data_IF_984808476542
#
_entry.id   IF_984808476542
#
_cell.length_a   1.000
_cell.length_b   1.000
_cell.length_c   1.000
_cell.angle_alpha   90.00
_cell.angle_beta   90.00
_cell.angle_gamma   90.00
#
_symmetry.space_group_name_H-M   'P 1'
#
loop_
_entity.id
_entity.type
_entity.pdbx_description
1 polymer ?
#
# COMPACT_ATOMS: atom_id res chain seq x y z
N UNK A 1 -29.61 13.98 -3.41
CA UNK A 1 -30.02 12.71 -3.79
C UNK A 1 -29.16 11.46 -2.54
N UNK A 2 -29.65 11.66 -1.46
CA UNK A 2 -28.88 10.92 -0.21
C UNK A 2 -29.62 9.63 -0.45
N UNK A 3 -28.66 8.64 -0.57
CA UNK A 3 -28.36 7.26 -0.44
C UNK A 3 -28.03 6.82 0.59
N UNK A 4 -28.42 6.47 1.49
CA UNK A 4 -28.25 5.62 3.03
C UNK A 4 -27.71 4.35 2.79
N UNK A 5 -26.64 4.15 3.38
CA UNK A 5 -26.44 3.07 4.25
C UNK A 5 -25.06 2.89 4.81
N UNK A 6 -24.82 3.71 5.87
CA UNK A 6 -23.65 3.17 6.79
C UNK A 6 -23.65 2.11 7.40
N UNK A 7 -23.07 1.15 6.68
CA UNK A 7 -22.07 -0.22 6.65
C UNK A 7 -20.98 0.29 6.66
N UNK A 8 -20.26 0.90 7.88
CA UNK A 8 -19.08 1.04 8.20
C UNK A 8 -18.69 -0.55 8.59
N UNK A 9 -17.70 -1.46 7.85
CA UNK A 9 -17.57 -2.85 8.34
C UNK A 9 -16.82 -2.41 9.30
N UNK A 10 -15.72 -1.45 9.36
CA UNK A 10 -14.88 -1.79 10.56
C UNK A 10 -15.68 -0.24 11.26
N UNK A 11 -16.01 -0.37 12.27
CA UNK A 11 -16.22 0.93 13.31
C UNK A 11 -15.17 0.92 14.53
N UNK A 12 -14.37 2.01 14.68
CA UNK A 12 -13.71 2.38 15.47
C UNK A 12 -13.82 1.60 16.79
N UNK A 13 -12.51 1.12 17.29
CA UNK A 13 -12.58 0.60 18.69
C UNK A 13 -12.05 1.69 19.66
N UNK A 14 -13.53 2.51 20.06
CA UNK A 14 -12.71 3.54 21.10
C UNK A 14 -12.06 2.63 22.47
N UNK A 15 -10.90 2.23 22.50
CA UNK A 15 -10.63 2.25 23.71
C UNK A 15 -10.06 3.00 24.35
N UNK A 16 -10.27 3.69 25.45
CA UNK A 16 -9.88 4.79 25.87
C UNK A 16 -8.36 4.51 26.63
N UNK A 17 -7.64 3.99 26.14
CA UNK A 17 -6.13 4.08 26.47
C UNK A 17 -5.57 4.60 24.96
N UNK A 18 -5.03 5.74 25.06
CA UNK A 18 -3.60 6.11 24.13
C UNK A 18 -4.41 6.17 22.47
N UNK A 19 -4.52 7.40 21.49
CA UNK A 19 -4.63 7.71 20.10
C UNK A 19 -3.73 6.92 19.72
N UNK A 20 -3.33 5.60 19.57
CA UNK A 20 -3.05 4.69 18.76
C UNK A 20 -3.64 4.77 17.25
N UNK A 21 -3.01 5.03 16.20
CA UNK A 21 -3.61 5.38 14.54
C UNK A 21 -4.30 3.78 14.21
N UNK A 22 -5.13 3.40 14.57
CA UNK A 22 -5.46 2.58 13.65
C UNK A 22 -5.13 2.05 12.43
N UNK A 23 -4.68 1.20 11.90
CA UNK A 23 -4.46 0.65 10.72
C UNK A 23 -5.28 -0.80 10.01
N UNK A 24 -6.25 -0.99 10.48
CA UNK A 24 -7.14 -2.73 10.20
C UNK A 24 -7.16 -2.89 8.76
N UNK A 25 -6.53 -2.21 7.75
CA UNK A 25 -6.56 -2.14 6.34
C UNK A 25 -5.15 -2.22 5.63
N UNK A 26 -4.76 -3.16 4.85
CA UNK A 26 -3.40 -2.62 3.46
C UNK A 26 -4.07 -2.90 2.69
N UNK A 27 -4.06 -2.31 1.22
CA UNK A 27 -4.20 -2.70 -0.11
C UNK A 27 -2.81 -2.58 -0.96
N UNK A 28 -2.58 -3.67 -1.56
CA UNK A 28 -1.50 -3.98 -2.70
C UNK A 28 -1.68 -3.34 -3.74
N UNK A 29 -1.19 -1.86 -3.77
CA UNK A 29 -1.14 -0.95 -4.37
C UNK A 29 0.42 -0.25 -5.43
N UNK A 30 -0.39 -1.04 -6.68
CA UNK A 30 0.37 -0.72 -8.27
C UNK A 30 0.39 0.87 -8.76
N UNK A 31 -0.53 1.63 -8.46
CA UNK A 31 -0.56 2.88 -8.63
C UNK A 31 -1.58 2.61 -10.05
N UNK A 32 -2.06 1.13 -10.63
CA UNK A 32 -2.89 0.83 -11.52
C UNK A 32 -4.63 1.27 -11.29
N UNK A 33 -5.64 1.17 -12.33
CA UNK A 33 -6.45 1.93 -12.22
C UNK A 33 -7.41 0.91 -10.82
N UNK A 34 -7.12 -0.98 -10.73
CA UNK A 34 -8.14 -1.27 -9.88
C UNK A 34 -7.66 -1.12 -8.27
N UNK A 35 -6.48 -1.19 -7.86
CA UNK A 35 -6.18 -0.43 -6.49
C UNK A 35 -6.23 0.54 -6.58
N UNK A 36 -6.11 1.53 -7.38
CA UNK A 36 -6.67 3.25 -7.17
C UNK A 36 -8.21 3.38 -7.02
N UNK A 37 -9.06 2.46 -7.56
CA UNK A 37 -10.36 2.36 -7.44
C UNK A 37 -10.48 1.58 -5.91
N UNK A 38 -10.20 0.28 -5.28
CA UNK A 38 -10.18 -0.47 -4.40
C UNK A 38 -9.58 0.99 -3.12
N UNK A 39 -8.69 1.35 -3.13
CA UNK A 39 -8.53 2.52 -2.48
C UNK A 39 -9.30 3.69 -2.23
N UNK A 40 -9.31 4.29 -3.17
CA UNK A 40 -10.88 5.43 -3.28
C UNK A 40 -11.93 4.71 -2.40
N UNK A 41 -12.62 3.73 -3.06
CA UNK A 41 -13.62 2.63 -1.93
C UNK A 41 -14.18 2.49 -0.29
N UNK A 42 -12.53 2.70 -0.27
CA UNK A 42 -11.98 2.01 1.02
C UNK A 42 -12.36 3.58 1.79
N UNK A 43 -11.94 4.93 1.81
CA UNK A 43 -12.19 5.69 2.07
C UNK A 43 -13.63 5.73 2.03
N UNK A 44 -14.37 5.73 1.25
CA UNK A 44 -16.09 5.85 1.35
C UNK A 44 -16.48 4.34 2.65
N UNK A 45 -15.58 4.07 2.76
CA UNK A 45 -16.75 2.40 3.44
C UNK A 45 -15.19 2.42 4.94
N UNK A 46 -14.53 3.45 5.01
CA UNK A 46 -14.26 2.88 6.16
C UNK A 46 -13.96 4.18 7.21
N UNK A 47 -13.53 4.21 8.35
CA UNK A 47 -14.04 5.29 9.55
C UNK A 47 -12.55 6.44 8.98
N UNK A 48 -12.92 8.07 8.78
CA UNK A 48 -11.59 9.18 8.36
C UNK A 48 -10.42 9.19 9.72
N UNK A 49 -10.71 7.93 11.07
CA UNK A 49 -9.41 8.32 11.94
C UNK A 49 -8.89 7.10 11.51
N UNK A 50 -8.97 6.23 10.80
CA UNK A 50 -8.19 4.94 10.32
C UNK A 50 -7.64 5.33 9.03
N UNK A 51 -6.29 4.86 9.11
CA UNK A 51 -5.29 4.68 8.23
C UNK A 51 -5.27 3.96 7.45
N UNK A 52 -5.20 4.18 6.16
CA UNK A 52 -4.84 2.98 4.99
C UNK A 52 -3.63 3.10 4.11
N UNK A 53 -2.69 1.85 4.54
CA UNK A 53 -1.47 1.42 4.15
C UNK A 53 -1.42 1.23 2.67
N UNK A 54 -1.02 1.63 1.70
CA UNK A 54 -0.58 1.47 0.57
C UNK A 54 0.60 0.78 0.05
N UNK A 55 0.50 -0.66 0.19
CA UNK A 55 1.65 -1.50 -0.35
C UNK A 55 1.95 -1.13 -1.10
N UNK A 56 3.38 -0.65 -1.68
CA UNK A 56 4.05 -0.88 -3.50
C UNK A 56 4.94 -1.85 -3.32
N UNK A 57 5.22 -2.89 -4.26
CA UNK A 57 6.19 -3.92 -4.11
C UNK A 57 6.49 -3.47 -5.59
N UNK A 58 8.08 -3.30 -5.63
CA UNK A 58 8.84 -3.47 -6.61
C UNK A 58 9.79 -4.42 -6.74
N UNK A 59 10.00 -4.32 -7.73
CA UNK A 59 11.57 -5.29 -8.52
C UNK A 59 12.80 -4.50 -9.26
N UNK A 60 12.34 -3.46 -9.39
CA UNK A 60 13.38 -2.50 -9.92
C UNK A 60 13.53 -1.20 -9.31
N UNK A 61 13.44 -1.09 -8.13
CA UNK A 61 13.42 -0.16 -7.22
C UNK A 61 12.63 1.00 -7.04
N UNK A 62 13.25 2.14 -7.36
CA UNK A 62 12.50 3.65 -8.03
C UNK A 62 12.27 4.13 -9.06
N UNK A 63 12.47 3.42 -10.35
CA UNK A 63 12.49 3.48 -12.07
C UNK A 63 11.08 2.30 -11.99
N UNK A 64 10.78 1.68 -11.37
CA UNK A 64 9.91 0.61 -11.86
C UNK A 64 8.24 1.49 -12.04
N UNK A 65 7.54 1.27 -12.94
CA UNK A 65 6.57 1.84 -13.50
C UNK A 65 5.46 1.51 -12.01
N UNK A 66 5.36 0.77 -11.78
CA UNK A 66 4.36 0.53 -10.61
C UNK A 66 4.83 1.45 -9.30
N UNK A 67 5.94 1.81 -9.67
CA UNK A 67 6.31 3.00 -8.43
C UNK A 67 6.12 4.39 -8.45
N UNK A 68 6.12 4.54 -9.91
CA UNK A 68 5.99 6.12 -10.79
C UNK A 68 4.21 6.16 -10.64
N UNK A 69 4.08 5.17 -10.66
CA UNK A 69 2.23 5.22 -10.89
C UNK A 69 1.77 5.27 -9.59
N UNK A 70 2.15 4.11 -8.61
CA UNK A 70 2.06 4.22 -6.73
C UNK A 70 1.94 5.97 -6.73
N UNK A 71 3.06 6.56 -6.36
CA UNK A 71 3.57 7.73 -6.23
C UNK A 71 2.53 9.02 -7.07
N UNK A 72 2.31 8.98 -8.15
CA UNK A 72 1.22 9.60 -8.85
C UNK A 72 -0.21 9.29 -8.19
N UNK A 73 -0.87 7.96 -7.88
CA UNK A 73 -2.06 7.61 -7.91
C UNK A 73 -2.04 8.42 -5.88
N UNK A 74 -1.36 8.22 -5.50
CA UNK A 74 -0.86 8.18 -3.67
C UNK A 74 -1.52 10.27 -3.97
N UNK A 75 -0.64 10.76 -4.57
CA UNK A 75 -0.71 12.16 -4.96
C UNK A 75 -2.14 12.53 -5.00
N UNK A 76 -2.93 11.95 -6.44
CA UNK A 76 -4.35 12.15 -6.58
C UNK A 76 -5.34 11.28 -5.24
N UNK A 77 -4.98 10.13 -4.78
CA UNK A 77 -5.86 10.10 -3.21
C UNK A 77 -5.71 11.01 -2.48
N UNK A 78 -4.79 12.11 -2.64
CA UNK A 78 -4.55 12.58 -1.36
C UNK A 78 -5.68 13.85 -1.17
N UNK A 79 -5.37 14.32 -3.14
CA UNK A 79 -6.09 15.64 -4.03
C UNK A 79 -8.21 15.23 -3.78
N UNK A 80 -8.19 13.69 -3.41
CA UNK A 80 -10.12 13.64 -3.56
C UNK A 80 -10.67 13.44 -2.45
N UNK A 81 -9.43 12.90 -1.46
CA UNK A 81 -9.69 12.74 0.12
C UNK A 81 -8.19 13.16 0.90
N UNK A 82 -8.70 14.60 1.33
CA UNK A 82 -7.87 15.27 1.98
C UNK A 82 -7.58 14.94 3.45
N UNK A 83 -8.74 14.60 3.83
CA UNK A 83 -9.09 14.00 5.02
C UNK A 83 -8.67 12.99 5.72
N UNK A 84 -8.29 11.99 4.40
CA UNK A 84 -7.52 10.37 4.89
C UNK A 84 -6.07 10.29 4.67
N UNK A 85 -5.62 9.65 5.85
CA UNK A 85 -4.38 9.30 6.23
C UNK A 85 -4.02 8.60 4.91
N UNK A 86 -3.12 8.56 3.82
CA UNK A 86 -2.81 7.45 2.89
C UNK A 86 -1.21 7.40 3.03
N UNK A 87 -1.36 6.31 3.46
CA UNK A 87 0.15 5.68 3.84
C UNK A 87 1.10 4.88 2.92
N UNK A 88 1.96 5.21 1.99
CA UNK A 88 2.68 4.45 0.81
C UNK A 88 3.86 4.03 2.00
N UNK A 89 3.51 2.56 1.49
CA UNK A 89 5.03 1.95 2.15
C UNK A 89 5.60 1.13 0.64
N UNK A 90 6.87 1.26 0.35
CA UNK A 90 7.75 0.85 -0.58
C UNK A 90 8.26 -0.12 -0.12
N UNK A 91 7.75 -1.13 -0.81
CA UNK A 91 9.03 -2.64 -0.46
C UNK A 91 9.74 -3.14 -1.65
N UNK A 92 11.05 -3.18 -1.17
CA UNK A 92 11.71 -3.60 -2.77
C UNK A 92 12.00 -4.96 -2.25
N UNK A 93 12.11 -5.81 -3.54
CA UNK A 93 12.55 -6.90 -3.25
C UNK A 93 13.69 -6.98 -3.39
N UNK A 94 14.35 -7.63 -2.84
CA UNK A 94 15.92 -8.00 -2.57
C UNK A 94 16.64 -8.62 -4.16
N UNK A 95 17.32 -8.41 -5.18
CA UNK A 95 17.80 -9.43 -6.31
C UNK A 95 18.80 -10.77 -5.67
N UNK A 96 19.01 -10.46 -4.63
CA UNK A 96 19.95 -11.94 -4.13
C UNK A 96 19.34 -12.80 -3.96
N UNK A 97 18.10 -12.38 -3.32
CA UNK A 97 16.92 -13.48 -2.49
C UNK A 97 16.15 -14.19 -3.31
N UNK A 98 15.93 -12.54 -4.54
CA UNK A 98 14.78 -13.17 -5.16
C UNK A 98 14.27 -14.50 -6.05
N UNK A 99 15.40 -15.10 -6.38
CA UNK A 99 15.33 -16.51 -7.03
C UNK A 99 14.90 -17.65 -6.29
N UNK A 100 15.50 -17.59 -4.88
CA UNK A 100 15.12 -18.64 -4.21
C UNK A 100 13.37 -18.22 -3.39
N UNK A 101 13.10 -17.01 -3.48
CA UNK A 101 11.65 -16.95 -2.99
C UNK A 101 10.63 -16.92 -3.93
N UNK A 102 11.28 -16.81 -5.44
CA UNK A 102 10.19 -17.12 -6.39
C UNK A 102 9.85 -18.46 -6.69
N UNK A 103 11.59 -19.39 -6.55
CA UNK A 103 11.09 -20.58 -6.52
C UNK A 103 10.19 -21.23 -4.89
N UNK A 104 10.12 -20.86 -4.41
CA UNK A 104 9.29 -21.12 -2.90
C UNK A 104 8.08 -20.75 -3.66
N UNK A 105 8.02 -19.42 -3.76
CA UNK A 105 6.54 -19.17 -4.11
C UNK A 105 5.91 -19.63 -5.31
N UNK A 106 6.58 -19.96 -6.70
CA UNK A 106 6.20 -21.12 -7.47
C UNK A 106 5.56 -22.60 -6.74
N UNK A 107 6.40 -23.21 -5.85
CA UNK A 107 5.87 -24.14 -5.29
C UNK A 107 4.60 -24.33 -4.32
N UNK A 108 3.92 -23.28 -4.29
CA UNK A 108 2.68 -22.57 -3.30
C UNK A 108 1.71 -22.20 -3.87
N UNK A 109 2.11 -21.66 -5.11
CA UNK A 109 0.72 -21.26 -5.91
C UNK A 109 0.24 -22.21 -6.96
N UNK A 110 -0.57 -21.98 -6.84
CA UNK A 110 -1.79 -22.43 -7.66
C UNK A 110 -3.29 -21.87 -8.50
N UNK A 111 -3.43 -22.09 -9.51
CA UNK A 111 -2.31 -21.74 -10.61
C UNK A 111 -1.21 -21.64 -10.95
N UNK A 112 -0.11 -22.44 -11.46
CA UNK A 112 1.77 -21.73 -11.61
C UNK A 112 1.59 -21.66 -13.54
N UNK A 113 0.38 -21.56 -13.86
CA UNK A 113 0.93 -21.50 -15.45
C UNK A 113 1.11 -20.48 -16.35
N UNK A 114 0.86 -19.19 -15.64
CA UNK A 114 1.83 -18.24 -15.88
C UNK A 114 2.39 -16.93 -14.90
N UNK A 115 3.15 -16.43 -15.75
CA UNK A 115 4.11 -15.22 -15.42
C UNK A 115 3.42 -14.32 -14.12
N UNK A 116 2.00 -13.92 -15.18
CA UNK A 116 0.96 -13.64 -13.91
C UNK A 116 0.92 -13.87 -12.89
N UNK A 117 0.51 -15.22 -12.68
CA UNK A 117 0.38 -15.64 -11.29
C UNK A 117 1.81 -16.03 -10.95
N UNK A 118 2.49 -16.13 -11.04
CA UNK A 118 4.25 -15.66 -10.56
C UNK A 118 4.27 -14.48 -9.63
N UNK A 119 4.08 -13.56 -10.62
CA UNK A 119 3.81 -12.22 -10.34
C UNK A 119 2.55 -11.93 -9.32
N UNK A 120 1.47 -11.90 -9.38
CA UNK A 120 0.48 -11.99 -8.40
C UNK A 120 1.01 -12.60 -7.28
N UNK A 121 1.70 -13.54 -6.86
CA UNK A 121 2.27 -14.73 -6.27
C UNK A 121 3.34 -13.68 -5.03
N UNK A 122 4.72 -13.56 -5.42
CA UNK A 122 5.63 -12.92 -5.42
C UNK A 122 5.39 -12.03 -4.67
N UNK A 123 4.50 -10.99 -5.24
CA UNK A 123 4.26 -9.90 -4.59
C UNK A 123 3.53 -9.86 -3.26
N UNK A 124 2.65 -10.44 -3.68
CA UNK A 124 1.83 -11.22 -1.89
C UNK A 124 2.86 -11.86 -1.09
N UNK A 125 3.59 -12.34 -1.45
CA UNK A 125 4.82 -12.71 -0.51
C UNK A 125 5.78 -11.45 0.14
N UNK A 126 5.99 -11.13 -0.51
CA UNK A 126 6.88 -9.87 -0.58
C UNK A 126 5.97 -8.74 0.53
N UNK A 127 4.57 -8.38 0.33
CA UNK A 127 3.86 -7.99 0.75
C UNK A 127 3.67 -8.38 2.17
N UNK A 128 3.46 -9.49 2.44
CA UNK A 128 3.06 -10.29 3.59
C UNK A 128 4.70 -10.27 4.82
N UNK A 129 5.64 -9.99 4.26
CA UNK A 129 6.69 -10.34 4.67
C UNK A 129 7.01 -8.93 6.21
N UNK A 130 5.66 -7.81 5.61
CA UNK A 130 5.36 -6.23 6.38
C UNK A 130 6.55 -5.39 6.72
N UNK A 131 8.01 -5.35 5.68
CA UNK A 131 8.66 -4.71 5.96
C UNK A 131 8.73 -3.87 4.68
N UNK A 132 8.89 -2.68 5.04
CA UNK A 132 9.13 -1.75 3.98
C UNK A 132 9.32 -0.13 4.33
N UNK A 133 9.66 0.39 3.57
CA UNK A 133 9.92 1.92 4.05
C UNK A 133 8.90 3.01 3.77
N UNK A 134 7.93 3.98 4.38
CA UNK A 134 7.23 5.10 4.76
C UNK A 134 7.49 5.78 3.50
N UNK A 135 7.02 6.55 2.34
CA UNK A 135 7.35 7.20 1.27
C UNK A 135 6.32 8.67 1.98
N UNK A 136 7.14 9.15 2.49
CA UNK A 136 6.93 10.71 2.87
C UNK A 136 7.15 11.72 1.55
N UNK A 137 6.23 12.92 1.35
CA UNK A 137 6.59 14.20 0.27
C UNK A 137 6.87 15.07 1.42
N UNK A 138 8.00 15.17 1.57
CA UNK A 138 7.75 16.69 2.20
C UNK A 138 7.30 17.78 1.55
N UNK A 139 6.38 18.58 1.52
CA UNK A 139 5.85 19.87 0.98
C UNK A 139 6.66 21.41 1.06
N UNK A 140 7.94 21.33 1.48
CA UNK A 140 8.58 21.81 1.72
C UNK A 140 9.08 21.54 0.13
N UNK A 141 8.70 23.21 -0.89
CA UNK A 141 9.71 23.33 -1.85
C UNK A 141 10.86 24.16 -1.31
N UNK A 142 12.16 23.58 -1.42
CA UNK A 142 13.21 24.11 -1.23
C UNK A 142 13.83 23.28 -0.91
N UNK A 143 15.62 22.23 -1.82
CA UNK A 143 16.41 21.66 -1.61
C UNK A 143 16.26 20.30 -1.07
N UNK A 144 16.90 19.30 -2.12
CA UNK A 144 17.35 17.90 -1.98
C UNK A 144 17.06 17.23 -1.30
N UNK A 145 15.78 16.35 -2.00
CA UNK A 145 14.86 14.91 -1.57
C UNK A 145 15.55 13.99 -0.45
N UNK A 146 15.47 14.84 1.10
CA UNK A 146 16.19 13.93 2.03
C UNK A 146 14.39 13.66 2.29
N UNK A 147 14.49 12.02 1.28
CA UNK A 147 13.81 10.83 2.16
C UNK A 147 13.51 10.68 3.49
N UNK A 148 13.06 11.12 4.17
CA UNK A 148 12.66 10.70 5.62
C UNK A 148 11.90 9.21 5.81
N UNK A 149 12.70 8.12 4.99
CA UNK A 149 12.24 6.76 5.25
C UNK A 149 12.17 6.26 6.29
N UNK A 150 11.13 6.41 7.01
CA UNK A 150 10.44 5.19 8.15
C UNK A 150 10.37 3.91 7.94
N UNK A 151 10.76 3.19 8.45
CA UNK A 151 10.80 1.61 8.54
C UNK A 151 9.74 1.11 8.90
N UNK A 152 9.05 0.60 8.29
CA UNK A 152 7.40 0.09 9.29
C UNK A 152 8.15 -1.43 8.87
N UNK A 153 7.74 -1.97 10.14
CA UNK A 153 7.84 -3.92 10.28
C UNK A 153 6.46 -3.75 11.13
N UNK A 154 5.38 -4.47 10.57
CA UNK A 154 4.54 -5.03 10.75
C UNK A 154 4.59 -6.43 12.01
#
# INVERSE_FOLDING_TARGET
MRRTSLHRIFKAVTCDIRQEVLTPVAVLFSGGLDSMILSALLDECLDPSYEIDLLNVSFDGQSAPDRISAKAGVMELRRIAPLRRWKLVEIDADLSTFDLETKHVMSLINPANTYMDLNIGIALWLAARGSGWVYEVNNNDCDEDLLCNERVKY
#
